data_IF_870010862109
#
_entry.id   IF_870010862109
#
_cell.length_a   1.000
_cell.length_b   1.000
_cell.length_c   1.000
_cell.angle_alpha   90.00
_cell.angle_beta   90.00
_cell.angle_gamma   90.00
#
_symmetry.space_group_name_H-M   'P 1'
#
loop_
_entity.id
_entity.type
_entity.pdbx_description
1 polymer ?
#
# COMPACT_ATOMS: atom_id res chain seq x y z
N UNK A 1 -53.55 66.55 21.63
CA UNK A 1 -52.42 67.11 21.83
C UNK A 1 -51.91 66.03 22.32
N UNK A 2 -51.27 64.82 21.59
CA UNK A 2 -50.44 64.70 20.52
C UNK A 2 -49.88 66.19 19.60
N UNK A 3 -48.80 66.13 19.79
CA UNK A 3 -47.62 66.66 19.19
C UNK A 3 -46.65 67.65 19.74
N UNK A 4 -45.36 66.54 20.67
CA UNK A 4 -44.22 66.71 20.67
C UNK A 4 -43.30 65.33 21.27
N UNK A 5 -43.82 63.95 20.92
CA UNK A 5 -42.78 63.26 21.22
C UNK A 5 -42.26 62.88 19.66
N UNK A 6 -42.53 63.18 18.83
CA UNK A 6 -42.25 63.05 17.46
C UNK A 6 -40.65 63.29 16.57
N UNK A 7 -39.56 64.39 16.83
CA UNK A 7 -38.68 65.13 16.74
C UNK A 7 -37.53 64.79 17.14
N UNK A 8 -37.11 64.09 18.19
CA UNK A 8 -36.15 63.67 18.28
C UNK A 8 -35.53 62.20 18.35
N UNK A 9 -36.26 61.88 17.30
CA UNK A 9 -35.40 60.46 17.14
C UNK A 9 -35.09 60.28 15.42
N UNK A 10 -34.88 61.13 14.47
CA UNK A 10 -34.43 61.43 12.95
C UNK A 10 -33.01 62.04 13.57
N UNK A 11 -32.23 61.47 14.11
CA UNK A 11 -30.75 61.75 13.97
C UNK A 11 -29.30 60.87 14.13
N UNK A 12 -29.57 59.15 13.78
CA UNK A 12 -28.53 58.62 13.46
C UNK A 12 -29.34 57.86 12.32
N UNK A 13 -29.07 58.21 11.29
CA UNK A 13 -29.27 57.59 10.10
C UNK A 13 -28.22 57.73 9.01
N UNK A 14 -27.22 57.06 9.35
CA UNK A 14 -25.92 57.40 8.54
C UNK A 14 -24.59 56.33 9.51
N UNK A 15 -25.18 55.08 9.25
CA UNK A 15 -23.75 53.71 9.26
C UNK A 15 -24.15 53.35 7.80
N UNK A 16 -22.99 53.57 7.01
CA UNK A 16 -23.11 52.98 5.61
C UNK A 16 -22.97 51.52 5.66
N UNK A 17 -23.49 51.16 5.01
CA UNK A 17 -23.18 49.21 5.44
C UNK A 17 -22.08 48.71 4.43
N UNK A 18 -21.02 49.90 3.62
CA UNK A 18 -19.98 49.63 3.47
C UNK A 18 -18.81 49.30 4.77
N UNK A 19 -19.26 49.97 5.96
CA UNK A 19 -18.32 49.89 6.96
C UNK A 19 -18.04 48.71 7.98
N UNK A 20 -18.75 47.11 7.39
CA UNK A 20 -18.65 46.04 7.81
C UNK A 20 -17.43 45.46 7.53
N UNK A 21 -16.16 46.18 7.57
CA UNK A 21 -14.98 45.16 7.42
C UNK A 21 -14.67 43.86 7.80
N UNK A 22 -14.43 43.21 7.18
CA UNK A 22 -14.36 41.74 7.40
C UNK A 22 -13.83 41.34 9.13
N UNK A 23 -14.35 40.51 9.62
CA UNK A 23 -14.19 40.10 11.17
C UNK A 23 -13.26 39.89 11.43
N UNK A 24 -12.26 40.52 12.73
CA UNK A 24 -11.08 40.31 13.03
C UNK A 24 -10.39 39.27 12.74
N UNK A 25 -9.54 38.70 11.61
CA UNK A 25 -8.92 37.58 10.91
C UNK A 25 -7.75 37.05 12.76
N UNK A 26 -8.54 36.03 13.35
CA UNK A 26 -7.84 35.66 14.56
C UNK A 26 -6.57 35.43 14.14
N UNK A 27 -5.54 35.37 15.13
CA UNK A 27 -4.05 35.31 15.05
C UNK A 27 -3.71 33.86 14.88
N UNK A 28 -4.92 33.00 14.63
CA UNK A 28 -4.37 31.21 14.28
C UNK A 28 -4.91 31.63 12.76
N UNK A 29 -5.62 31.91 12.15
CA UNK A 29 -5.36 32.50 10.69
C UNK A 29 -5.03 33.19 9.99
N UNK A 30 -4.66 34.48 10.80
CA UNK A 30 -2.86 34.93 10.13
C UNK A 30 -1.88 34.46 10.29
N UNK A 31 -1.87 33.44 10.89
CA UNK A 31 -0.37 32.34 10.80
C UNK A 31 -0.42 31.11 10.00
N UNK A 32 -2.06 30.76 9.85
CA UNK A 32 -2.33 29.51 8.84
C UNK A 32 -2.32 29.98 7.58
N UNK A 33 -2.45 31.29 7.10
CA UNK A 33 -2.53 32.17 5.75
C UNK A 33 -1.18 32.87 5.48
N UNK A 34 -0.20 32.84 6.56
CA UNK A 34 1.06 33.73 6.48
C UNK A 34 2.20 31.82 6.18
N UNK A 35 1.97 30.64 7.02
CA UNK A 35 2.07 29.42 6.56
C UNK A 35 2.60 29.50 5.31
N UNK A 36 0.63 28.98 4.73
CA UNK A 36 -0.02 28.42 3.67
C UNK A 36 1.18 29.85 2.42
N UNK A 37 0.96 30.93 2.66
CA UNK A 37 1.28 31.36 1.23
C UNK A 37 2.88 31.45 1.24
N UNK A 38 3.64 31.69 2.06
CA UNK A 38 5.26 31.13 2.30
C UNK A 38 5.24 30.00 1.33
N UNK A 39 4.43 28.68 1.99
CA UNK A 39 4.52 27.44 1.28
C UNK A 39 4.69 27.09 -0.71
N UNK A 40 3.55 28.55 -0.83
CA UNK A 40 3.33 28.66 -1.89
C UNK A 40 3.97 29.35 -2.67
N UNK A 41 4.50 30.75 -2.34
CA UNK A 41 5.66 31.12 -2.46
C UNK A 41 7.24 31.07 -3.02
N UNK A 42 7.60 29.80 -2.40
CA UNK A 42 8.61 29.22 -3.22
C UNK A 42 8.13 28.34 -4.42
N UNK A 43 8.39 29.02 -5.63
CA UNK A 43 8.55 29.01 -7.52
C UNK A 43 8.57 27.27 -7.37
N UNK A 44 9.23 26.84 -6.25
CA UNK A 44 9.49 25.00 -6.61
C UNK A 44 8.44 24.31 -6.35
N UNK A 45 7.38 25.02 -5.51
CA UNK A 45 6.20 24.54 -4.70
C UNK A 45 5.39 23.50 -5.65
N UNK A 46 4.74 24.31 -6.68
CA UNK A 46 3.93 23.89 -7.71
C UNK A 46 4.69 22.56 -8.76
N UNK A 47 5.59 22.65 -8.93
CA UNK A 47 6.79 21.40 -9.59
C UNK A 47 6.67 20.48 -8.00
N UNK A 48 7.28 20.48 -7.02
CA UNK A 48 7.50 19.34 -6.32
C UNK A 48 6.29 18.91 -6.02
N UNK A 49 5.05 19.72 -6.06
CA UNK A 49 3.89 18.90 -5.64
C UNK A 49 3.09 18.18 -7.20
N UNK A 50 3.49 18.74 -8.51
CA UNK A 50 3.61 17.73 -9.61
C UNK A 50 4.00 16.40 -10.19
N UNK A 51 5.63 16.69 -8.98
CA UNK A 51 6.42 15.69 -9.05
C UNK A 51 5.75 14.82 -8.54
N UNK A 52 6.03 15.01 -7.29
CA UNK A 52 4.74 13.75 -6.64
C UNK A 52 3.74 13.36 -6.59
N UNK A 53 2.97 14.17 -7.29
CA UNK A 53 1.67 13.50 -8.09
C UNK A 53 2.02 12.51 -8.85
N UNK A 54 2.74 12.65 -9.61
CA UNK A 54 3.33 11.69 -11.36
C UNK A 54 4.05 10.95 -10.45
N UNK A 55 5.14 10.88 -9.82
CA UNK A 55 5.59 9.55 -8.90
C UNK A 55 4.43 8.73 -8.30
N UNK A 56 3.33 9.50 -7.26
CA UNK A 56 2.72 8.27 -6.87
C UNK A 56 1.58 7.83 -7.92
N UNK A 57 1.53 8.48 -8.93
CA UNK A 57 0.61 8.01 -10.16
C UNK A 57 1.49 6.85 -10.85
N UNK A 58 2.51 6.39 -11.12
CA UNK A 58 3.19 5.82 -11.70
C UNK A 58 3.66 4.94 -10.42
N UNK A 59 3.61 4.78 -9.04
CA UNK A 59 3.81 3.79 -8.56
C UNK A 59 2.33 2.95 -8.65
N UNK A 60 1.47 3.80 -8.84
CA UNK A 60 0.03 3.01 -8.56
C UNK A 60 -0.64 2.19 -9.44
N UNK A 61 -0.13 2.51 -10.38
CA UNK A 61 0.06 2.14 -12.46
C UNK A 61 0.86 1.10 -11.98
N UNK A 62 1.69 0.25 -11.72
CA UNK A 62 2.95 -0.32 -11.34
C UNK A 62 2.43 -1.38 -10.86
N UNK A 63 1.90 -0.87 -9.35
CA UNK A 63 1.70 -1.97 -8.57
C UNK A 63 0.59 -2.81 -9.13
N UNK A 64 -0.84 -1.83 -9.83
CA UNK A 64 -1.55 -2.77 -10.58
C UNK A 64 -1.31 -3.29 -11.92
N UNK A 65 -0.05 -3.08 -12.84
CA UNK A 65 0.25 -3.61 -13.60
C UNK A 65 1.14 -5.06 -13.00
N UNK A 66 1.73 -5.23 -12.00
CA UNK A 66 2.38 -6.10 -10.82
C UNK A 66 1.51 -7.44 -11.11
N UNK A 67 -0.24 -6.77 -10.41
CA UNK A 67 -1.16 -7.65 -9.51
C UNK A 67 -1.65 -8.01 -10.99
N UNK A 68 -1.77 -7.13 -12.00
CA UNK A 68 -2.36 -8.40 -13.04
C UNK A 68 -2.06 -9.35 -13.75
N UNK A 69 -0.15 -9.00 -14.19
CA UNK A 69 0.52 -10.15 -14.19
C UNK A 69 0.50 -11.23 -13.73
N UNK A 70 0.99 -11.31 -12.14
CA UNK A 70 0.84 -11.74 -11.00
C UNK A 70 -1.12 -12.79 -11.56
N UNK A 71 -1.74 -12.56 -11.50
CA UNK A 71 -3.46 -12.61 -11.75
C UNK A 71 -3.06 -13.84 -12.70
N UNK A 72 -2.71 -13.34 -13.71
CA UNK A 72 -3.00 -14.15 -14.87
C UNK A 72 -1.68 -15.58 -14.60
N UNK A 73 -0.59 -15.59 -14.02
CA UNK A 73 -0.26 -16.22 -13.65
C UNK A 73 -0.73 -17.12 -12.51
N UNK A 74 -1.28 -16.60 -11.59
CA UNK A 74 -2.03 -17.77 -10.64
C UNK A 74 -3.08 -18.50 -11.23
N UNK A 75 -3.74 -17.63 -12.17
CA UNK A 75 -4.59 -18.71 -13.06
C UNK A 75 -4.41 -19.62 -14.54
N UNK A 76 -2.84 -19.49 -14.50
CA UNK A 76 -2.17 -20.51 -15.37
C UNK A 76 -1.85 -20.11 -16.93
N UNK A 77 -2.79 -19.02 -17.05
CA UNK A 77 -2.71 -18.06 -18.21
C UNK A 77 -0.97 -17.81 -18.81
N UNK A 78 -0.54 -18.33 -19.89
CA UNK A 78 0.67 -18.13 -20.52
C UNK A 78 0.40 -16.93 -21.09
N UNK A 79 -0.25 -15.54 -20.45
CA UNK A 79 0.45 -13.77 -20.78
C UNK A 79 1.30 -13.75 -21.45
N UNK A 80 1.76 -13.00 -22.43
CA UNK A 80 3.07 -11.99 -22.83
C UNK A 80 3.44 -10.89 -21.85
N UNK A 81 5.03 -10.23 -21.60
CA UNK A 81 5.28 -9.43 -20.59
C UNK A 81 4.58 -8.14 -20.60
N UNK A 82 4.03 -7.76 -21.89
CA UNK A 82 2.61 -6.69 -21.69
C UNK A 82 1.62 -6.48 -21.55
N UNK A 83 0.95 -7.78 -21.18
CA UNK A 83 -0.34 -8.03 -20.49
C UNK A 83 -0.70 -7.18 -19.36
N UNK A 84 0.33 -7.24 -18.22
CA UNK A 84 -0.14 -6.92 -16.27
C UNK A 84 -0.46 -4.84 -17.06
N UNK A 85 0.27 -4.38 -17.97
CA UNK A 85 1.15 -2.75 -18.47
C UNK A 85 -0.76 -2.70 -19.14
N UNK A 86 -0.75 -3.69 -20.24
CA UNK A 86 -2.00 -3.24 -20.88
C UNK A 86 -3.32 -3.10 -20.40
N UNK A 87 -3.41 -4.26 -18.70
CA UNK A 87 -4.21 -4.47 -17.97
C UNK A 87 -4.79 -3.15 -16.91
N UNK A 88 -3.62 -2.69 -16.58
CA UNK A 88 -2.97 -1.47 -15.89
C UNK A 88 -3.91 0.07 -16.69
N UNK A 89 -3.49 -0.34 -17.45
CA UNK A 89 -4.05 0.83 -18.37
C UNK A 89 -5.82 1.10 -18.65
N UNK A 90 -6.02 -0.50 -19.37
CA UNK A 90 -7.61 -0.53 -19.02
C UNK A 90 -8.25 -0.12 -17.75
N UNK A 91 -7.47 -0.78 -16.56
CA UNK A 91 -8.02 -0.47 -15.31
C UNK A 91 -7.81 1.23 -14.44
N UNK A 92 -7.03 1.85 -15.64
CA UNK A 92 -6.54 2.93 -14.86
C UNK A 92 -7.32 4.24 -14.20
N UNK A 93 -8.44 4.49 -14.52
CA UNK A 93 -9.71 5.51 -13.92
C UNK A 93 -9.78 4.76 -12.58
N UNK A 94 -10.00 3.51 -12.42
CA UNK A 94 -10.52 2.27 -10.77
C UNK A 94 -9.02 2.35 -10.29
N UNK A 95 -8.01 2.82 -10.91
CA UNK A 95 -6.47 2.81 -9.83
C UNK A 95 -6.20 4.40 -9.38
N UNK A 96 -6.78 5.51 -9.81
CA UNK A 96 -6.72 7.07 -9.74
C UNK A 96 -7.77 7.07 -9.02
N UNK A 97 -9.10 6.33 -8.74
CA UNK A 97 -10.70 6.55 -7.66
C UNK A 97 -9.53 5.52 -6.61
N UNK A 98 -8.58 4.40 -6.83
CA UNK A 98 -8.34 4.02 -4.92
C UNK A 98 -7.21 4.87 -5.15
N UNK A 99 -6.19 5.32 -5.43
CA UNK A 99 -5.32 6.41 -5.34
C UNK A 99 -6.00 7.71 -4.56
N UNK A 100 -7.15 8.13 -4.78
CA UNK A 100 -7.45 9.29 -4.50
C UNK A 100 -7.82 8.83 -2.75
N UNK A 101 -9.12 7.68 -3.12
CA UNK A 101 -9.19 6.75 -1.64
C UNK A 101 -8.56 6.62 -0.58
N UNK A 102 -7.28 6.61 -1.13
CA UNK A 102 -5.68 6.51 -0.22
C UNK A 102 -5.55 7.77 0.72
N UNK A 103 -5.52 8.67 -0.31
CA UNK A 103 -5.35 9.83 0.18
C UNK A 103 -6.18 10.27 1.20
N UNK A 104 -7.43 10.29 1.51
CA UNK A 104 -8.63 10.83 2.19
C UNK A 104 -8.58 9.62 3.14
N UNK A 105 -8.23 9.00 3.21
CA UNK A 105 -8.35 7.63 4.57
C UNK A 105 -6.42 8.38 5.56
N UNK A 106 -5.87 8.43 4.49
CA UNK A 106 -4.40 9.13 4.86
C UNK A 106 -4.93 10.51 5.89
N UNK A 107 -5.74 11.36 4.90
CA UNK A 107 -5.84 12.26 6.05
C UNK A 107 -6.67 12.53 6.93
N UNK A 108 -7.83 11.58 7.24
CA UNK A 108 -8.38 11.21 8.14
C UNK A 108 -7.61 10.56 9.00
N UNK A 109 -6.69 9.85 9.16
CA UNK A 109 -5.68 9.24 9.86
C UNK A 109 -4.62 10.20 10.44
N UNK A 110 -4.46 11.08 9.86
CA UNK A 110 -3.84 12.17 10.18
C UNK A 110 -4.27 13.72 11.60
N UNK A 111 -6.05 13.26 11.24
CA UNK A 111 -6.62 14.32 11.67
C UNK A 111 -7.31 13.28 13.15
N UNK A 112 -7.08 12.20 13.42
CA UNK A 112 -7.28 11.33 14.31
C UNK A 112 -5.71 11.41 15.22
N UNK A 113 -4.97 11.52 14.90
CA UNK A 113 -3.66 11.09 15.39
C UNK A 113 -3.33 12.71 16.14
N UNK A 114 -4.04 13.95 15.84
CA UNK A 114 -4.01 14.97 16.49
C UNK A 114 -4.47 15.12 17.73
N UNK A 115 -5.56 14.07 18.13
CA UNK A 115 -6.38 13.77 19.52
C UNK A 115 -4.97 14.03 20.88
N UNK A 116 -4.91 14.21 21.64
CA UNK A 116 -4.23 14.18 22.33
C UNK A 116 -4.17 12.96 23.32
N UNK A 117 -2.62 12.49 23.23
CA UNK A 117 -2.70 11.00 24.16
C UNK A 117 -2.87 9.78 23.78
N UNK A 118 -4.49 9.75 23.34
CA UNK A 118 -4.91 7.93 22.58
C UNK A 118 -4.82 8.56 20.80
N UNK A 119 -4.50 9.48 20.24
CA UNK A 119 -4.79 9.81 18.92
C UNK A 119 -3.99 8.78 18.25
N UNK A 120 -3.00 8.78 18.66
CA UNK A 120 -1.57 7.67 18.20
C UNK A 120 -1.96 6.80 18.09
N UNK A 121 -2.53 5.82 19.51
CA UNK A 121 -2.79 4.59 19.84
C UNK A 121 -3.97 4.41 18.66
N UNK A 122 -5.16 5.02 18.22
CA UNK A 122 -6.39 4.89 17.85
C UNK A 122 -5.46 5.14 16.24
N UNK A 123 -5.07 5.73 15.93
CA UNK A 123 -4.18 5.89 14.01
C UNK A 123 -3.52 4.48 14.05
N UNK A 124 -2.55 4.03 15.02
CA UNK A 124 -2.06 2.96 14.96
C UNK A 124 -2.91 1.46 14.81
N UNK A 125 -3.89 1.39 15.82
CA UNK A 125 -5.17 0.09 15.03
C UNK A 125 -6.30 0.37 14.04
N UNK A 126 -6.09 1.84 13.67
CA UNK A 126 -7.05 1.98 12.32
C UNK A 126 -6.21 1.78 11.04
N UNK A 127 -4.80 1.99 11.43
CA UNK A 127 -3.68 1.77 10.19
C UNK A 127 -3.80 0.27 10.20
N UNK A 128 -3.59 -0.31 11.20
CA UNK A 128 -3.40 -2.34 11.16
C UNK A 128 -4.95 -2.98 10.51
N UNK A 129 -5.78 -2.19 10.75
CA UNK A 129 -7.46 -2.95 10.29
C UNK A 129 -7.27 -2.38 9.02
N UNK A 130 -7.00 -1.36 8.48
CA UNK A 130 -7.07 -0.52 6.99
C UNK A 130 -6.16 -1.55 6.36
N UNK A 131 -4.66 -1.51 6.64
CA UNK A 131 -3.80 -2.35 5.79
C UNK A 131 -4.52 -3.96 6.00
N UNK A 132 -4.90 -4.45 6.64
CA UNK A 132 -5.56 -5.95 6.58
C UNK A 132 -7.04 -5.45 5.38
N UNK A 133 -7.58 -4.59 5.64
CA UNK A 133 -9.29 -4.56 5.14
C UNK A 133 -8.72 -4.39 3.48
N UNK A 134 -7.62 -3.54 3.13
CA UNK A 134 -7.49 -3.09 2.24
C UNK A 134 -6.27 -4.48 1.17
N UNK A 135 -5.73 -5.16 1.94
CA UNK A 135 -5.06 -6.21 1.33
C UNK A 135 -5.05 -6.76 0.12
N UNK A 136 -6.29 -7.33 -0.44
CA UNK A 136 -6.61 -7.83 -1.55
C UNK A 136 -6.99 -6.34 -2.65
N UNK A 137 -7.25 -5.63 -1.96
CA UNK A 137 -8.09 -4.30 -2.70
C UNK A 137 -7.60 -4.19 -3.91
N UNK A 138 -6.74 -4.12 -4.53
CA UNK A 138 -5.52 -3.90 -5.32
C UNK A 138 -5.57 -4.82 -6.54
N UNK A 139 -5.76 -5.81 -6.18
CA UNK A 139 -5.91 -7.27 -6.85
C UNK A 139 -7.40 -7.63 -7.00
N UNK A 140 -8.18 -7.43 -6.51
CA UNK A 140 -9.44 -7.37 -6.98
C UNK A 140 -10.24 -6.24 -7.56
N UNK A 141 -9.52 -5.11 -7.76
CA UNK A 141 -9.66 -4.29 -8.92
C UNK A 141 -9.18 -4.61 -10.16
N UNK A 142 -7.60 -5.77 -10.38
CA UNK A 142 -7.59 -6.15 -11.31
C UNK A 142 -8.09 -6.98 -11.79
N UNK A 143 -8.31 -8.08 -10.72
CA UNK A 143 -9.16 -8.96 -11.45
C UNK A 143 -10.70 -9.09 -11.91
N UNK A 144 -11.15 -8.15 -11.39
CA UNK A 144 -12.97 -7.82 -11.50
C UNK A 144 -13.00 -6.39 -12.39
N UNK A 145 -11.93 -5.30 -12.00
CA UNK A 145 -12.20 -4.02 -12.82
C UNK A 145 -13.49 -2.88 -11.83
N UNK A 146 -13.83 -3.74 -10.20
CA UNK A 146 -14.70 -3.26 -9.68
C UNK A 146 -14.25 -1.50 -9.16
N UNK A 147 -14.65 -0.69 -8.66
CA UNK A 147 -14.91 0.52 -7.88
C UNK A 147 -14.18 0.51 -6.71
N UNK A 148 -12.98 1.12 -6.49
CA UNK A 148 -12.55 1.60 -4.73
C UNK A 148 -13.16 0.90 -3.53
N UNK A 149 -14.32 1.17 -3.54
CA UNK A 149 -15.21 0.88 -2.30
C UNK A 149 -16.02 -0.85 -2.01
N UNK A 150 -16.04 -0.73 -3.48
CA UNK A 150 -16.16 -2.51 -3.83
C UNK A 150 -15.37 -3.01 -3.53
N UNK A 151 -14.19 -3.02 -3.60
CA UNK A 151 -12.65 -3.61 -4.08
C UNK A 151 -12.60 -4.16 -2.41
N UNK A 152 -12.48 -2.81 -1.67
CA UNK A 152 -12.55 -2.77 -0.05
C UNK A 152 -13.48 -3.97 0.57
N UNK A 153 -14.61 -4.13 0.34
CA UNK A 153 -15.87 -4.46 0.54
C UNK A 153 -15.02 -6.53 0.57
N UNK A 154 -15.28 -6.31 -1.01
CA UNK A 154 -15.01 -7.43 -1.50
C UNK A 154 -13.67 -8.17 -0.85
N UNK A 155 -12.39 -7.58 -0.49
CA UNK A 155 -11.45 -7.75 0.07
C UNK A 155 -11.35 -8.50 1.14
N UNK A 156 -12.62 -7.82 2.25
CA UNK A 156 -12.78 -8.35 3.70
C UNK A 156 -13.36 -9.64 3.57
N UNK A 157 -14.33 -10.15 2.45
CA UNK A 157 -15.31 -11.34 2.21
C UNK A 157 -14.13 -12.20 1.53
N UNK A 158 -13.33 -11.66 0.99
CA UNK A 158 -11.88 -13.07 0.58
C UNK A 158 -11.06 -13.12 1.80
N UNK A 159 -10.89 -12.15 2.06
CA UNK A 159 -9.66 -12.98 4.15
C UNK A 159 -10.92 -13.44 4.92
N UNK A 160 -12.40 -13.72 5.21
CA UNK A 160 -12.70 -13.76 5.32
C UNK A 160 -12.68 -15.44 4.73
N UNK A 161 -12.88 -15.65 3.64
CA UNK A 161 -13.14 -16.78 2.63
C UNK A 161 -11.64 -18.00 2.58
N UNK A 162 -10.54 -17.18 2.89
CA UNK A 162 -8.95 -17.48 3.14
C UNK A 162 -9.04 -17.95 4.58
N UNK A 163 -9.50 -17.43 5.34
CA UNK A 163 -9.20 -18.03 7.01
C UNK A 163 -10.14 -18.75 7.51
N UNK A 164 -11.59 -19.04 6.53
CA UNK A 164 -12.69 -20.17 6.66
C UNK A 164 -11.48 -21.72 6.24
N UNK A 165 -11.48 -21.50 5.10
CA UNK A 165 -11.18 -21.99 4.09
C UNK A 165 -9.43 -22.55 4.90
N UNK A 166 -9.06 -21.98 5.40
CA UNK A 166 -7.66 -22.30 6.22
C UNK A 166 -8.10 -23.05 7.40
N UNK A 167 -9.63 -22.93 8.23
CA UNK A 167 -9.82 -23.62 9.14
C UNK A 167 -10.81 -24.72 9.21
N UNK A 168 -11.12 -25.05 7.76
CA UNK A 168 -12.05 -26.25 7.56
C UNK A 168 -11.88 -27.41 7.75
N UNK A 169 -12.75 -28.66 7.73
CA UNK A 169 -12.36 -29.85 7.66
C UNK A 169 -11.56 -30.06 6.21
N UNK A 170 -11.65 -29.63 5.00
CA UNK A 170 -11.24 -29.59 3.87
C UNK A 170 -9.58 -28.95 4.07
N UNK A 171 -8.88 -29.44 5.30
CA UNK A 171 -7.60 -28.94 5.53
C UNK A 171 -6.53 -29.87 4.72
N UNK A 172 -6.75 -30.25 3.40
CA UNK A 172 -5.96 -30.32 2.33
C UNK A 172 -5.70 -29.44 1.83
N UNK A 173 -5.48 -28.26 2.64
CA UNK A 173 -4.83 -27.12 2.24
C UNK A 173 -3.30 -27.89 1.87
N UNK A 174 -2.88 -28.36 0.56
CA UNK A 174 -1.18 -28.42 -0.08
C UNK A 174 -0.66 -27.34 0.01
N UNK A 175 0.13 -26.67 1.49
CA UNK A 175 0.56 -25.51 2.22
C UNK A 175 1.60 -25.76 0.87
N UNK A 176 2.20 -26.94 0.47
CA UNK A 176 3.15 -27.40 -0.41
C UNK A 176 3.39 -26.46 -1.72
N UNK A 177 2.27 -25.75 -2.61
CA UNK A 177 2.35 -25.04 -3.15
C UNK A 177 2.90 -23.54 -3.06
N UNK A 178 2.19 -23.38 -1.83
CA UNK A 178 2.38 -21.79 -1.15
C UNK A 178 4.73 -22.22 -0.67
N UNK A 179 4.88 -23.38 -0.33
CA UNK A 179 5.77 -23.59 0.29
C UNK A 179 7.13 -24.15 -0.71
N UNK A 180 6.61 -24.55 -1.35
CA UNK A 180 7.77 -24.55 -3.03
C UNK A 180 7.90 -22.71 -3.58
N UNK A 181 7.22 -22.06 -3.52
CA UNK A 181 7.44 -20.68 -4.06
C UNK A 181 8.27 -19.74 -2.91
N UNK A 182 7.75 -20.43 -1.61
CA UNK A 182 9.08 -19.61 -0.16
C UNK A 182 9.48 -20.46 0.12
N UNK A 183 10.24 -22.03 -0.37
CA UNK A 183 11.56 -22.55 -0.29
C UNK A 183 12.04 -21.90 -1.68
N UNK A 184 12.15 -21.71 -2.37
CA UNK A 184 13.06 -20.85 -3.23
C UNK A 184 13.09 -19.15 -2.75
N UNK A 185 12.14 -18.70 -3.04
CA UNK A 185 11.83 -17.21 -2.90
C UNK A 185 12.43 -16.45 -1.41
N UNK A 186 11.59 -17.60 -0.33
CA UNK A 186 12.21 -17.47 0.90
C UNK A 186 13.84 -17.11 1.32
N UNK A 187 14.60 -17.98 0.90
CA UNK A 187 15.94 -18.29 1.46
C UNK A 187 16.38 -17.40 0.76
N UNK A 188 16.00 -16.63 -0.42
CA UNK A 188 16.97 -15.45 -1.49
C UNK A 188 16.45 -14.75 -0.47
N UNK A 189 14.82 -13.89 -0.37
CA UNK A 189 14.68 -12.94 0.72
C UNK A 189 15.71 -12.72 1.85
N UNK A 190 15.64 -13.73 2.46
CA UNK A 190 16.44 -13.75 3.64
C UNK A 190 17.94 -13.79 3.50
N UNK A 191 18.84 -14.05 2.63
CA UNK A 191 19.70 -13.88 2.34
C UNK A 191 20.04 -12.59 1.36
N UNK A 192 19.33 -12.14 0.75
CA UNK A 192 19.06 -10.82 0.48
C UNK A 192 18.72 -9.45 1.53
N UNK A 193 17.62 -9.59 2.48
CA UNK A 193 17.70 -8.60 3.68
C UNK A 193 19.01 -8.77 4.82
N UNK A 194 19.79 -10.02 5.06
CA UNK A 194 21.07 -10.02 5.53
C UNK A 194 22.40 -9.33 4.93
N UNK A 195 22.23 -9.41 3.26
CA UNK A 195 22.90 -8.16 2.52
C UNK A 195 22.93 -6.85 2.72
N UNK A 196 21.74 -6.57 2.87
CA UNK A 196 20.89 -5.41 3.36
C UNK A 196 21.36 -4.70 4.31
N UNK A 197 21.15 -5.08 5.39
CA UNK A 197 21.54 -5.36 6.53
C UNK A 197 23.46 -4.76 6.97
N UNK A 198 23.60 -6.03 6.60
CA UNK A 198 25.17 -6.00 6.63
C UNK A 198 25.79 -4.87 5.70
N UNK A 199 25.49 -4.53 4.69
CA UNK A 199 26.01 -3.19 3.83
C UNK A 199 25.57 -1.93 4.86
N UNK A 200 24.27 -2.08 5.68
CA UNK A 200 24.07 -0.28 6.18
C UNK A 200 24.82 -0.44 7.24
N UNK A 201 25.12 -1.60 8.25
CA UNK A 201 26.06 -1.95 9.35
C UNK A 201 27.09 -1.11 8.95
N UNK A 202 28.24 -1.52 7.77
CA UNK A 202 29.11 -1.60 7.58
C UNK A 202 29.42 0.22 6.48
N UNK A 203 28.22 0.59 6.49
CA UNK A 203 28.54 2.42 6.26
C UNK A 203 28.20 3.28 7.77
N UNK A 204 27.46 2.46 8.79
CA UNK A 204 27.60 3.39 9.93
C UNK A 204 28.72 3.05 10.79
N UNK A 205 29.19 2.03 10.62
CA UNK A 205 30.63 1.39 11.78
C UNK A 205 31.26 1.75 10.83
N UNK A 206 31.85 3.37 11.31
CA UNK A 206 32.94 4.02 10.82
C UNK A 206 34.31 2.98 10.31
N UNK A 207 34.16 2.96 9.21
CA UNK A 207 34.80 2.12 8.60
C UNK A 207 36.30 2.37 7.92
N UNK A 208 36.70 3.87 8.15
CA UNK A 208 38.28 4.25 8.56
C UNK A 208 39.16 3.08 9.00
N UNK A 209 38.74 2.56 10.36
CA UNK A 209 39.42 1.74 10.84
C UNK A 209 39.57 0.15 9.85
N UNK A 210 38.32 -0.44 9.40
CA UNK A 210 38.99 -1.36 7.77
C UNK A 210 39.62 -1.07 7.07
N UNK A 211 39.68 0.24 6.31
CA UNK A 211 40.06 0.10 5.10
C UNK A 211 40.53 1.54 5.33
N UNK A 212 41.56 1.45 4.81
CA UNK A 212 42.78 3.03 4.85
C UNK A 212 41.99 3.77 3.27
N UNK A 213 40.86 3.59 3.40
CA UNK A 213 40.00 3.94 1.80
C UNK A 213 39.40 5.58 1.84
N UNK A 214 40.28 6.34 0.49
CA UNK A 214 39.61 7.37 -0.02
C UNK A 214 38.27 7.42 -0.38
N UNK A 215 37.44 8.64 -0.19
CA UNK A 215 35.89 9.05 -0.33
C UNK A 215 35.69 8.42 -2.20
N UNK A 216 36.58 7.48 -2.62
CA UNK A 216 36.05 6.91 -3.86
C UNK A 216 35.58 5.17 -3.26
N UNK A 217 35.94 4.83 -2.40
CA UNK A 217 35.23 3.45 -1.51
C UNK A 217 34.31 3.38 -0.66
N UNK A 218 33.63 4.64 -0.17
CA UNK A 218 32.63 5.23 0.39
C UNK A 218 31.60 5.29 -0.50
N UNK A 219 31.96 6.10 -1.92
CA UNK A 219 30.41 6.25 -3.19
C UNK A 219 30.66 5.36 -3.48
N UNK A 220 31.02 4.17 -4.23
CA UNK A 220 31.14 2.90 -5.03
C UNK A 220 30.27 2.16 -3.64
N UNK A 221 30.76 1.59 -2.07
CA UNK A 221 29.68 1.43 -0.99
C UNK A 221 28.54 1.64 -1.10
N UNK A 222 28.04 3.20 -1.16
CA UNK A 222 26.63 3.66 -1.93
C UNK A 222 25.92 3.33 -3.03
N UNK A 223 27.15 3.33 -4.13
CA UNK A 223 26.40 2.79 -5.08
C UNK A 223 25.84 1.29 -5.88
N UNK A 224 27.05 0.65 -4.92
CA UNK A 224 26.38 -1.06 -4.08
C UNK A 224 25.33 -1.42 -4.04
N UNK A 225 25.06 -0.30 -2.34
CA UNK A 225 24.04 -0.58 -1.70
C UNK A 225 22.41 -0.34 -2.22
N UNK A 226 22.85 0.82 -3.15
CA UNK A 226 21.75 1.08 -3.48
C UNK A 226 21.26 0.06 -4.74
N UNK A 227 22.10 -0.44 -5.72
CA UNK A 227 21.86 -1.80 -6.86
C UNK A 227 21.27 -2.41 -5.88
N UNK A 228 21.85 -3.39 -4.82
CA UNK A 228 21.13 -4.00 -4.24
C UNK A 228 19.86 -3.96 -3.24
N UNK A 229 19.59 -2.47 -3.45
CA UNK A 229 18.32 -1.91 -2.60
C UNK A 229 16.92 -2.32 -3.78
N UNK A 230 17.76 -1.92 -4.61
CA UNK A 230 16.52 -1.73 -6.10
C UNK A 230 16.25 -3.25 -6.77
N UNK A 231 16.92 -4.13 -6.63
CA UNK A 231 16.73 -5.47 -7.02
C UNK A 231 16.31 -6.17 -5.99
N UNK A 232 16.27 -6.21 -4.39
CA UNK A 232 15.88 -6.65 -3.50
C UNK A 232 14.42 -6.23 -3.35
N UNK A 233 14.15 -4.76 -3.45
CA UNK A 233 12.64 -3.78 -3.74
C UNK A 233 11.83 -4.93 -4.78
N UNK A 234 12.41 -4.61 -5.84
CA UNK A 234 11.69 -5.43 -7.39
C UNK A 234 11.51 -6.98 -6.69
N UNK A 235 11.99 -7.92 -6.28
CA UNK A 235 12.04 -9.05 -5.94
C UNK A 235 11.09 -9.18 -4.91
N UNK A 236 11.03 -8.44 -3.68
CA UNK A 236 10.21 -8.17 -2.61
C UNK A 236 8.57 -7.99 -3.51
N UNK A 237 8.70 -6.91 -4.26
CA UNK A 237 7.40 -6.68 -4.89
C UNK A 237 6.49 -7.99 -6.02
N UNK A 238 7.40 -8.00 -6.54
CA UNK A 238 7.09 -9.57 -7.26
C UNK A 238 6.43 -10.50 -6.66
N UNK A 239 7.52 -10.67 -5.98
CA UNK A 239 6.87 -11.98 -4.79
C UNK A 239 5.40 -11.96 -3.86
N UNK A 240 5.15 -11.10 -3.39
CA UNK A 240 4.03 -10.54 -2.48
C UNK A 240 2.91 -10.48 -3.66
N UNK A 241 3.00 -9.85 -4.72
CA UNK A 241 2.13 -9.47 -5.71
C UNK A 241 1.55 -10.99 -6.10
N UNK A 242 2.76 -11.60 -6.78
CA UNK A 242 2.55 -13.53 -6.67
C UNK A 242 1.76 -14.41 -5.70
N UNK A 243 2.44 -14.50 -4.38
CA UNK A 243 1.35 -14.51 -3.20
C UNK A 243 0.02 -14.72 -3.07
N UNK A 244 0.07 -13.04 -3.18
CA UNK A 244 -1.74 -12.31 -2.86
C UNK A 244 -2.45 -12.91 -4.23
N UNK A 245 -2.12 -12.57 -5.14
CA UNK A 245 -2.84 -12.97 -6.56
C UNK A 245 -3.29 -14.59 -5.90
N UNK A 246 -2.31 -15.23 -6.41
CA UNK A 246 -2.62 -16.99 -5.66
C UNK A 246 -3.77 -17.00 -4.54
N UNK A 247 -3.37 -16.67 -3.53
CA UNK A 247 -4.21 -16.54 -2.43
C UNK A 247 -5.57 -16.12 -2.61
N UNK A 248 -5.59 -14.84 -3.72
CA UNK A 248 -7.30 -14.50 -4.11
C UNK A 248 -7.76 -15.56 -4.86
N UNK A 249 -7.27 -15.73 -5.97
CA UNK A 249 -7.47 -16.53 -7.40
C UNK A 249 -8.10 -18.23 -6.24
N UNK A 250 -7.47 -18.79 -5.24
CA UNK A 250 -7.64 -19.86 -4.71
C UNK A 250 -8.85 -19.10 -3.40
N UNK A 251 -8.83 -18.53 -3.02
CA UNK A 251 -10.12 -17.74 -2.31
C UNK A 251 -11.49 -17.80 -3.02
N UNK A 252 -11.46 -16.63 -3.74
CA UNK A 252 -12.45 -16.82 -4.85
C UNK A 252 -12.89 -17.31 -6.20
N UNK A 253 -11.91 -18.42 -6.59
CA UNK A 253 -12.19 -18.90 -8.14
C UNK A 253 -12.06 -20.47 -7.55
N UNK A 254 -11.49 -20.98 -6.91
CA UNK A 254 -11.22 -22.28 -6.49
C UNK A 254 -10.56 -23.18 -7.70
N UNK A 255 -9.69 -22.45 -8.53
CA UNK A 255 -8.92 -22.87 -9.39
C UNK A 255 -8.07 -22.80 -9.34
N UNK A 256 -6.89 -23.94 -8.53
CA UNK A 256 -5.75 -23.93 -8.66
C UNK A 256 -4.79 -24.23 -10.09
N UNK A 257 -3.82 -23.65 -10.99
CA UNK A 257 -3.18 -23.98 -11.79
C UNK A 257 -3.49 -25.31 -12.12
N UNK A 258 -3.95 -26.03 -13.61
CA UNK A 258 -3.44 -27.19 -13.99
C UNK A 258 -2.16 -28.25 -14.11
N UNK A 259 -1.28 -27.33 -13.82
CA UNK A 259 -0.09 -27.95 -13.95
C UNK A 259 0.78 -28.35 -12.69
N UNK A 260 -0.15 -28.66 -11.84
CA UNK A 260 0.65 -29.25 -10.66
C UNK A 260 0.41 -31.03 -11.14
N UNK A 261 2.00 -31.67 -11.36
CA UNK A 261 1.85 -32.97 -12.34
C UNK A 261 1.72 -33.86 -10.50
N UNK A 262 0.63 -34.44 -10.64
CA UNK A 262 0.23 -35.45 -9.06
C UNK A 262 1.14 -36.47 -9.26
N UNK A 263 1.56 -37.22 -10.70
CA UNK A 263 3.07 -38.43 -10.24
C UNK A 263 3.87 -37.98 -10.29
N UNK A 264 4.45 -36.71 -10.14
CA UNK A 264 5.44 -36.22 -9.29
C UNK A 264 5.25 -36.60 -7.98
N UNK A 265 4.49 -36.04 -7.17
CA UNK A 265 4.18 -36.19 -6.31
C UNK A 265 3.89 -37.70 -5.66
N UNK A 266 3.27 -38.59 -6.54
CA UNK A 266 2.92 -39.97 -5.87
C UNK A 266 4.63 -40.70 -5.68
N UNK A 267 5.45 -40.21 -6.85
CA UNK A 267 6.88 -40.74 -6.00
C UNK A 267 7.78 -40.30 -5.21
N UNK A 268 6.94 -38.69 -4.33
CA UNK A 268 7.30 -37.97 -3.39
C UNK A 268 7.25 -38.36 -2.41
N UNK A 269 6.29 -39.26 -1.91
CA UNK A 269 5.89 -39.88 -0.90
C UNK A 269 6.40 -41.28 -0.10
N UNK A 270 7.27 -41.28 0.13
CA UNK A 270 8.01 -42.94 1.04
C UNK A 270 6.46 -43.10 1.61
N UNK A 271 6.12 -44.46 0.84
CA UNK A 271 5.14 -45.06 1.57
C UNK A 271 4.70 -45.35 3.12
N UNK A 272 3.59 -44.68 3.93
CA UNK A 272 3.68 -45.33 5.13
C UNK A 272 3.98 -46.81 5.35
N UNK A 273 5.23 -46.79 6.51
CA UNK A 273 5.14 -47.98 6.88
C UNK A 273 3.96 -48.34 7.82
N UNK A 274 2.93 -49.22 7.55
CA UNK A 274 1.86 -49.87 7.83
C UNK A 274 2.00 -50.34 8.94
N UNK A 275 2.51 -49.67 10.29
CA UNK A 275 2.76 -50.49 11.32
C UNK A 275 1.27 -50.80 11.81
N UNK A 276 1.13 -52.36 11.05
CA UNK A 276 0.17 -53.38 11.25
C UNK A 276 -0.62 -53.60 13.08
N UNK A 277 -0.70 -52.87 13.73
CA UNK A 277 -1.67 -53.01 14.63
C UNK A 277 -3.13 -54.32 14.11
N UNK A 278 -2.89 -55.44 13.49
CA UNK A 278 -3.79 -56.58 12.93
C UNK A 278 -3.56 -57.59 12.92
N UNK A 279 -2.71 -58.19 13.52
CA UNK A 279 -2.91 -59.93 13.65
C UNK A 279 -1.51 -60.14 14.76
N UNK A 280 -1.89 -60.47 15.98
CA UNK A 280 -0.98 -61.41 16.97
C UNK A 280 0.14 -60.87 17.75
#
# INVERSE_FOLDING_TARGET
AVVDAGNALIADSGKDPSQNGPPPETALDRKASGEISAVFEHTNFGFLLLFFIINALIGVFTIGAINAQALSLARGDRKGFGYGYAMAVARFPQLIAWWILTIVVGVLFAVVERIRFVGPILALLFGLAWSVLTFFSITAIMATGCGPIAAVTGSKKTIVDCVKKIRGPQSDIDLKTLRVGLRVGGPLLVISSLLVITMMVALFVDFRWVHKGGHGVTAGMIGTLLVVMVINGAFHSALYAVLKSVLYVWAEEDKLAENVDTEVLDNAFIERPQFGLASL
#
